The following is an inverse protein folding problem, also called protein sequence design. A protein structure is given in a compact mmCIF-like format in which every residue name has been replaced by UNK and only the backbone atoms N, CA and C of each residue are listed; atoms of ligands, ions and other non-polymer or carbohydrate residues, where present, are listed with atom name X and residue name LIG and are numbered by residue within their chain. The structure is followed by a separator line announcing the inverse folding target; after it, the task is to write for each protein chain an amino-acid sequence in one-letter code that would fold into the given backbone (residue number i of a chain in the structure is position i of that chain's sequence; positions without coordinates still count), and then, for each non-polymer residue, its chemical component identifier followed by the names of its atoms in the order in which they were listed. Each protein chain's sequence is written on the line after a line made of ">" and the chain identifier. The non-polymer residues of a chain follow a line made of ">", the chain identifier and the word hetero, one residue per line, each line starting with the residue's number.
data_IF_244055908088
#
_entry.id   IF_244055908088
#
_cell.length_a   1.000
_cell.length_b   1.000
_cell.length_c   1.000
_cell.angle_alpha   90.00
_cell.angle_beta   90.00
_cell.angle_gamma   90.00
#
_symmetry.space_group_name_H-M   'P 1'
#
loop_
_entity.id
_entity.type
_entity.pdbx_description
1 polymer ?
#
# COMPACT_ATOMS: atom_id res chain seq x y z
N UNK A 1 7.15 -14.60 13.35
CA UNK A 1 7.48 -13.29 12.20
C UNK A 1 6.19 -12.47 12.09
N UNK A 2 6.34 -11.29 12.68
CA UNK A 2 5.08 -10.30 12.54
C UNK A 2 5.19 -10.40 10.64
N UNK A 3 3.97 -10.11 9.81
CA UNK A 3 3.71 -9.92 8.75
C UNK A 3 4.23 -8.48 8.22
N UNK A 4 4.36 -8.64 7.12
CA UNK A 4 5.34 -6.99 6.25
C UNK A 4 4.08 -6.45 5.64
N UNK A 5 3.59 -5.21 5.72
CA UNK A 5 2.41 -5.00 4.69
C UNK A 5 2.81 -3.43 3.86
N UNK A 6 2.24 -3.48 3.08
CA UNK A 6 2.87 -2.65 1.96
C UNK A 6 1.78 -1.75 1.76
N UNK A 7 1.80 -0.22 2.80
CA UNK A 7 0.95 0.90 1.96
C UNK A 7 1.42 1.29 0.92
N UNK A 8 0.53 1.11 -0.21
CA UNK A 8 0.29 1.82 -1.57
C UNK A 8 -0.49 2.99 -1.67
N UNK A 9 0.33 4.07 -1.87
CA UNK A 9 0.47 5.48 -1.69
C UNK A 9 1.19 6.64 -1.39
N UNK A 10 0.83 7.45 -2.03
CA UNK A 10 1.91 8.91 -2.25
C UNK A 10 2.02 9.21 -0.75
N UNK A 11 3.02 8.76 0.50
CA UNK A 11 3.11 9.79 1.73
C UNK A 11 3.62 10.72 1.67
N UNK A 12 2.64 11.82 2.68
CA UNK A 12 3.23 13.07 2.97
C UNK A 12 3.22 13.07 4.33
N UNK A 13 4.10 13.43 4.72
CA UNK A 13 4.07 14.02 6.59
C UNK A 13 3.30 15.17 6.55
N UNK A 14 2.87 15.77 5.84
CA UNK A 14 2.27 17.10 5.96
C UNK A 14 0.71 16.27 5.92
N UNK A 15 0.28 14.97 5.73
CA UNK A 15 -0.67 14.76 5.86
C UNK A 15 -1.16 14.15 7.04
N UNK A 16 -2.17 14.54 7.90
CA UNK A 16 -2.41 13.61 8.79
C UNK A 16 -2.95 12.64 8.69
N UNK A 17 -3.61 12.21 7.63
CA UNK A 17 -4.25 10.99 7.44
C UNK A 17 -3.18 9.88 7.04
N UNK A 18 -2.36 10.06 6.55
CA UNK A 18 -0.97 9.37 6.24
C UNK A 18 -0.24 9.28 7.64
N UNK A 19 -0.45 10.26 8.27
CA UNK A 19 0.48 9.91 9.79
C UNK A 19 -0.55 8.64 10.46
N UNK A 20 -1.94 9.36 10.87
CA UNK A 20 -3.02 8.56 11.39
C UNK A 20 -3.11 6.74 10.74
N UNK A 21 -2.60 7.05 9.79
CA UNK A 21 -2.71 4.88 8.69
C UNK A 21 -1.57 4.19 9.83
N UNK A 22 0.09 4.82 9.32
CA UNK A 22 1.01 4.90 10.02
C UNK A 22 1.06 4.25 11.07
N UNK A 23 0.27 4.91 12.15
CA UNK A 23 -0.32 4.83 13.36
C UNK A 23 -0.94 3.45 14.19
N UNK A 24 -2.08 3.42 13.05
CA UNK A 24 -2.87 2.20 12.92
C UNK A 24 -2.31 0.82 12.88
N UNK A 25 -1.62 0.82 12.00
CA UNK A 25 -0.86 -0.29 11.33
C UNK A 25 0.17 -0.62 12.56
N UNK A 26 1.01 0.19 13.13
CA UNK A 26 1.60 0.43 14.11
C UNK A 26 0.63 -0.42 15.60
N UNK A 27 -0.66 0.11 16.00
CA UNK A 27 -1.00 0.13 16.95
C UNK A 27 -1.66 -1.56 16.81
N UNK A 28 -1.84 -2.39 15.82
CA UNK A 28 -1.72 -3.58 15.58
C UNK A 28 -0.75 -4.70 15.55
N UNK A 29 0.40 -4.42 16.19
CA UNK A 29 1.97 -4.64 16.13
C UNK A 29 2.15 -5.23 14.97
N UNK A 30 2.08 -4.46 13.89
CA UNK A 30 2.66 -5.01 11.86
C UNK A 30 3.38 -4.20 11.58
N UNK A 31 4.86 -4.42 11.05
CA UNK A 31 5.80 -3.84 10.32
C UNK A 31 4.78 -3.27 8.94
N UNK A 32 5.45 -2.33 8.95
CA UNK A 32 4.66 -1.92 7.36
C UNK A 32 5.82 -1.16 6.57
N UNK A 33 5.61 -0.77 5.47
CA UNK A 33 6.35 0.27 4.42
C UNK A 33 5.31 1.02 3.49
N UNK A 34 5.90 2.42 3.63
CA UNK A 34 5.25 3.36 2.01
C UNK A 34 5.40 2.83 0.89
N UNK A 35 4.73 2.51 0.01
CA UNK A 35 4.85 2.31 -1.39
C UNK A 35 4.71 3.68 -2.36
N UNK A 36 5.16 4.66 -2.44
CA UNK A 36 4.79 5.67 -3.68
C UNK A 36 3.91 4.62 -4.46
N UNK A 37 2.66 5.26 -4.98
CA UNK A 37 2.18 4.87 -6.09
C UNK A 37 2.83 4.62 -7.46
N UNK A 38 3.67 5.14 -7.91
CA UNK A 38 4.72 5.31 -8.79
C UNK A 38 5.51 4.53 -9.06
N UNK A 39 5.76 3.26 -8.08
CA UNK A 39 6.40 2.40 -7.89
C UNK A 39 5.81 1.28 -8.36
N UNK A 40 4.33 1.16 -8.22
CA UNK A 40 3.72 -0.05 -8.74
C UNK A 40 3.27 0.55 -10.41
N UNK A 41 4.52 -0.30 -11.19
CA UNK A 41 4.62 -0.09 -12.27
C UNK A 41 2.74 -1.41 -12.82
N UNK A 42 2.20 -0.77 -13.74
CA UNK A 42 1.08 -1.57 -13.93
C UNK A 42 1.16 -2.67 -14.59
N UNK A 43 2.29 -3.09 -15.56
CA UNK A 43 2.63 -4.23 -16.16
C UNK A 43 3.35 -5.69 -15.19
N UNK A 44 4.07 -4.99 -14.35
CA UNK A 44 4.38 -6.07 -13.35
C UNK A 44 4.27 -5.14 -11.96
N UNK A 45 3.44 -5.32 -11.33
CA UNK A 45 3.07 -5.31 -10.24
C UNK A 45 4.10 -5.93 -9.27
N UNK A 46 4.29 -6.95 -9.31
CA UNK A 46 4.63 -7.89 -8.39
C UNK A 46 6.34 -7.78 -7.77
N UNK A 47 6.99 -6.93 -9.05
CA UNK A 47 8.16 -6.34 -8.96
C UNK A 47 8.40 -5.71 -7.74
N UNK A 48 7.34 -5.21 -7.47
CA UNK A 48 7.45 -3.99 -6.14
C UNK A 48 6.18 -4.98 -5.17
N UNK A 49 5.42 -6.09 -5.18
CA UNK A 49 4.48 -6.25 -4.21
C UNK A 49 4.57 -7.47 -3.26
N UNK A 50 5.53 -7.90 -4.30
CA UNK A 50 5.98 -9.91 -3.79
C UNK A 50 6.50 -9.65 -2.40
N UNK A 51 7.11 -8.85 -2.02
CA UNK A 51 7.78 -9.10 -1.11
C UNK A 51 7.41 -8.87 0.63
N UNK A 52 5.84 -8.72 -0.02
CA UNK A 52 4.44 -8.35 1.26
C UNK A 52 3.35 -9.47 1.49
N UNK A 53 3.28 -9.56 2.85
CA UNK A 53 2.08 -10.14 3.14
C UNK A 53 0.80 -9.85 2.73
N UNK A 54 0.84 -8.54 3.06
CA UNK A 54 -0.90 -7.59 2.61
C UNK A 54 -0.31 -6.35 2.13
N UNK A 55 -1.60 -5.50 1.84
CA UNK A 55 -1.76 -4.35 0.81
C UNK A 55 -2.49 -3.72 1.69
N UNK A 56 -1.89 -2.67 1.63
CA UNK A 56 -3.10 -1.62 2.18
C UNK A 56 -3.10 -0.46 1.27
N UNK A 57 -4.26 -0.40 0.35
CA UNK A 57 -4.40 1.11 -0.78
C UNK A 57 -4.99 2.72 0.55
N UNK A 58 -3.75 3.49 0.51
CA UNK A 58 -3.90 4.51 1.56
C UNK A 58 -4.78 5.25 0.87
N UNK A 59 -5.71 6.36 2.06
CA UNK A 59 -6.66 7.24 1.38
C UNK A 59 -5.72 8.74 0.52
N UNK A 60 -6.39 9.63 0.50
CA UNK A 60 -5.89 10.90 -0.13
C UNK A 60 -5.66 10.88 -1.83
N UNK A 61 -6.74 10.48 -2.67
CA UNK A 61 -6.61 10.87 -4.12
C UNK A 61 -6.61 12.20 -4.40
N UNK A 62 -5.88 13.12 -5.04
CA UNK A 62 -5.74 12.52 -6.31
C UNK A 62 -4.15 11.31 -6.23
N UNK A 63 -3.91 10.48 -6.79
CA UNK A 63 -2.61 9.95 -6.55
C UNK A 63 -1.61 10.52 -7.75
N UNK A 64 -0.04 10.08 -7.26
CA UNK A 64 0.53 10.48 -8.85
C UNK A 64 0.63 9.96 -9.38
N UNK A 65 -0.09 8.43 -9.78
CA UNK A 65 -0.26 7.26 -10.40
C UNK A 65 -1.28 6.60 -9.65
N UNK A 66 -2.09 7.00 -10.50
CA UNK A 66 -3.42 6.34 -10.44
C UNK A 66 -3.33 4.53 -10.73
N UNK A 67 -2.59 5.02 -11.84
CA UNK A 67 -2.47 3.42 -12.16
C UNK A 67 -1.83 2.39 -11.55
N UNK A 68 -0.85 3.19 -11.04
CA UNK A 68 -0.42 2.36 -9.84
C UNK A 68 -1.32 1.96 -8.98
N UNK A 69 -2.00 2.68 -8.01
CA UNK A 69 -2.59 2.31 -7.37
C UNK A 69 -4.00 1.43 -7.58
N UNK A 70 -4.35 1.01 -9.03
CA UNK A 70 -5.43 -0.02 -9.56
C UNK A 70 -4.78 -1.35 -9.87
N UNK A 71 -3.29 -0.71 -10.08
CA UNK A 71 -2.10 -2.37 -10.63
C UNK A 71 -2.18 -3.18 -8.96
N UNK A 72 -2.27 -2.20 -7.94
CA UNK A 72 -1.85 -2.86 -6.73
C UNK A 72 -3.22 -3.53 -5.95
N UNK A 73 -3.78 -2.51 -6.46
CA UNK A 73 -5.51 -3.43 -6.03
C UNK A 73 -5.96 -4.77 -7.03
N UNK A 74 -5.52 -4.78 -8.24
CA UNK A 74 -5.42 -5.74 -9.44
C UNK A 74 -4.95 -6.68 -8.85
N UNK A 75 -3.18 -6.71 -8.75
CA UNK A 75 -2.19 -7.33 -8.00
C UNK A 75 -3.04 -8.57 -6.94
N UNK A 76 -3.25 -7.80 -6.09
CA UNK A 76 -4.04 -8.14 -4.75
C UNK A 76 -5.43 -9.24 -4.72
N UNK A 77 -6.59 -8.88 -5.91
CA UNK A 77 -7.64 -9.21 -6.39
C UNK A 77 -6.79 -10.39 -6.58
N UNK A 78 -6.01 -10.88 -7.77
CA UNK A 78 -5.86 -11.79 -8.64
C UNK A 78 -4.84 -12.87 -8.16
N UNK A 79 -4.05 -12.18 -7.03
CA UNK A 79 -3.13 -13.36 -6.54
C UNK A 79 -3.76 -13.81 -4.39
N UNK A 80 -4.78 -13.38 -4.24
CA UNK A 80 -5.64 -13.72 -2.88
C UNK A 80 -4.74 -13.04 -2.09
N UNK A 81 -4.00 -12.08 -2.22
CA UNK A 81 -3.10 -11.20 -0.98
C UNK A 81 -3.83 -10.45 -0.09
N UNK A 82 -3.90 -10.32 0.98
CA UNK A 82 -5.27 -9.95 1.93
C UNK A 82 -4.78 -7.91 1.68
N UNK A 83 -5.88 -7.35 1.37
CA UNK A 83 -6.13 -6.02 1.11
C UNK A 83 -6.93 -5.45 1.83
N UNK A 84 -6.75 -4.52 2.38
CA UNK A 84 -7.24 -2.94 2.92
C UNK A 84 -7.47 -1.76 2.19
N UNK A 85 -8.78 -1.12 1.69
CA UNK A 85 -8.72 0.02 1.10
C UNK A 85 -9.40 1.07 2.25
N UNK A 86 -9.16 2.27 2.08
CA UNK A 86 -9.59 3.35 3.08
C UNK A 86 -9.54 4.84 2.17
#
# INVERSE_FOLDING_TARGET
>A
MSGLIGIVGDFDPGNRVHILTGQAVRHLGLDFEWIPTTDVLPERPQDRLAAYDGIWSAPASPYHSMEGALAAIRYARERHVPLVGT
#
